data_IF_292259868807
#
_entry.id   IF_292259868807
#
_cell.length_a   1.000
_cell.length_b   1.000
_cell.length_c   1.000
_cell.angle_alpha   90.00
_cell.angle_beta   90.00
_cell.angle_gamma   90.00
#
_symmetry.space_group_name_H-M   'P 1'
#
loop_
_entity.id
_entity.type
_entity.pdbx_description
1 polymer ?
#
# COMPACT_ATOMS: atom_id res chain seq x y z
N UNK A 1 22.63 -4.68 -18.60
CA UNK A 1 22.91 -3.15 -18.61
C UNK A 1 21.69 -2.71 -17.58
N UNK A 2 21.39 -2.13 -16.48
CA UNK A 2 20.57 -1.85 -15.89
C UNK A 2 20.10 -0.04 -16.32
N UNK A 3 19.06 -0.07 -17.37
CA UNK A 3 18.75 1.10 -17.42
C UNK A 3 17.71 1.99 -16.69
N UNK A 4 18.54 2.88 -16.16
CA UNK A 4 17.38 3.54 -15.54
C UNK A 4 16.07 4.08 -15.89
N UNK A 5 15.10 3.47 -15.26
CA UNK A 5 13.60 3.84 -15.77
C UNK A 5 13.03 5.18 -14.83
N UNK A 6 12.52 6.03 -15.49
CA UNK A 6 11.91 7.68 -14.93
C UNK A 6 10.86 6.72 -14.53
N UNK A 7 10.53 7.43 -13.32
CA UNK A 7 9.09 7.05 -13.01
C UNK A 7 8.17 8.95 -12.19
N UNK A 8 7.12 8.96 -12.34
CA UNK A 8 6.60 10.10 -12.48
C UNK A 8 5.91 10.54 -11.29
N UNK A 9 7.35 10.63 -9.78
CA UNK A 9 7.30 10.34 -8.49
C UNK A 9 7.20 11.80 -8.08
N UNK A 10 6.31 12.65 -7.77
CA UNK A 10 6.67 13.81 -7.27
C UNK A 10 8.18 13.92 -5.94
N UNK A 11 9.31 14.87 -5.90
CA UNK A 11 10.34 15.08 -5.70
C UNK A 11 10.57 14.74 -4.38
N UNK A 12 9.52 15.11 -3.29
CA UNK A 12 8.80 14.89 -1.68
C UNK A 12 9.08 13.62 -1.36
N UNK A 13 8.32 12.87 -2.41
CA UNK A 13 7.56 11.86 -2.18
C UNK A 13 9.05 10.39 -2.05
N UNK A 14 9.95 10.60 -3.33
CA UNK A 14 11.17 10.14 -3.42
C UNK A 14 11.79 9.58 -2.51
N UNK A 15 12.64 10.54 -1.73
CA UNK A 15 13.03 10.24 -0.13
C UNK A 15 12.57 8.64 0.32
N UNK A 16 11.28 9.25 0.63
CA UNK A 16 10.21 7.86 0.99
C UNK A 16 10.16 6.40 0.64
N UNK A 17 10.97 6.44 -0.66
CA UNK A 17 10.76 4.93 -1.15
C UNK A 17 12.36 4.69 -1.33
N UNK A 18 13.31 5.53 -1.32
CA UNK A 18 15.02 4.81 -1.25
C UNK A 18 15.22 4.87 -0.05
N UNK A 19 14.25 4.91 1.33
CA UNK A 19 14.82 4.75 2.30
C UNK A 19 14.77 2.89 2.35
N UNK A 20 15.88 2.48 3.07
CA UNK A 20 16.38 1.08 3.36
C UNK A 20 15.78 0.39 4.30
N UNK A 21 15.16 -1.11 4.51
CA UNK A 21 15.05 -1.42 5.70
C UNK A 21 14.08 -1.36 6.64
N UNK A 22 13.01 -0.05 5.84
CA UNK A 22 12.16 0.78 6.47
C UNK A 22 10.61 -0.23 6.35
N UNK A 23 10.44 -0.73 7.89
CA UNK A 23 9.02 -1.80 7.96
C UNK A 23 7.69 -0.38 7.52
N UNK A 24 7.41 0.37 8.15
CA UNK A 24 6.36 0.95 7.87
C UNK A 24 7.01 2.53 6.85
N UNK A 25 6.09 2.89 5.69
CA UNK A 25 5.84 4.02 5.00
C UNK A 25 5.06 4.77 4.85
N UNK A 26 5.01 5.97 5.34
CA UNK A 26 3.77 6.81 5.83
C UNK A 26 3.63 8.56 5.04
N UNK A 27 2.55 8.62 4.71
CA UNK A 27 2.32 9.47 4.05
C UNK A 27 1.18 10.68 4.43
N UNK A 28 0.94 11.61 4.84
CA UNK A 28 0.16 12.41 4.52
C UNK A 28 0.02 13.78 4.20
N UNK A 29 -1.34 14.50 4.16
CA UNK A 29 -1.73 15.77 3.70
C UNK A 29 -2.78 16.18 2.87
N UNK A 30 -3.20 17.16 2.58
CA UNK A 30 -4.72 17.85 1.75
C UNK A 30 -4.80 17.13 0.62
N UNK A 31 -6.17 17.28 0.33
CA UNK A 31 -6.26 17.00 -1.50
C UNK A 31 -5.50 17.28 -2.28
N UNK A 32 -5.29 16.14 -3.29
CA UNK A 32 -4.66 17.55 -4.46
C UNK A 32 -3.26 17.13 -4.41
N UNK A 33 -2.64 16.33 -3.36
CA UNK A 33 -1.13 16.42 -2.47
C UNK A 33 -0.47 15.02 -3.52
N UNK A 34 -1.28 14.42 -4.44
CA UNK A 34 -0.57 13.42 -4.95
C UNK A 34 -0.31 12.08 -4.38
N UNK A 35 -0.45 12.03 -3.32
CA UNK A 35 0.07 10.74 -2.25
C UNK A 35 -0.42 9.41 -2.98
N UNK A 36 -1.77 9.35 -2.77
CA UNK A 36 -2.42 7.39 -3.29
C UNK A 36 -2.10 7.34 -4.58
N UNK A 37 -2.34 8.18 -5.35
CA UNK A 37 -1.39 7.79 -7.47
C UNK A 37 0.09 7.33 -6.78
N UNK A 38 0.75 8.21 -6.49
CA UNK A 38 2.22 8.01 -5.94
C UNK A 38 2.33 6.23 -5.23
N UNK A 39 1.86 6.59 -4.15
CA UNK A 39 1.43 5.22 -3.53
C UNK A 39 0.98 3.81 -4.42
N UNK A 40 -0.08 4.15 -5.23
CA UNK A 40 -0.72 3.06 -5.99
C UNK A 40 0.63 2.36 -7.31
N UNK A 41 1.35 3.26 -7.73
CA UNK A 41 2.29 3.31 -8.35
C UNK A 41 3.76 2.58 -7.54
N UNK A 42 4.06 3.27 -6.59
CA UNK A 42 5.14 1.86 -6.08
C UNK A 42 4.83 1.04 -5.73
N UNK A 43 3.14 0.26 -5.22
CA UNK A 43 3.00 -0.79 -4.51
C UNK A 43 3.59 -1.72 -5.97
N UNK A 44 3.15 -1.00 -7.32
CA UNK A 44 3.34 -1.82 -8.75
C UNK A 44 4.62 -2.01 -9.09
N UNK A 45 5.99 -1.00 -8.45
CA UNK A 45 7.23 -1.22 -8.75
C UNK A 45 7.65 -2.20 -7.78
N UNK A 46 7.19 -2.02 -6.33
CA UNK A 46 7.54 -3.28 -5.40
C UNK A 46 6.89 -4.68 -5.87
N UNK A 47 5.76 -4.98 -6.38
CA UNK A 47 5.35 -6.26 -7.04
C UNK A 47 6.34 -6.77 -8.39
N UNK A 48 6.92 -5.28 -9.17
CA UNK A 48 7.45 -5.76 -10.12
C UNK A 48 9.51 -6.22 -9.62
N UNK A 49 9.45 -5.59 -8.78
CA UNK A 49 10.69 -6.21 -8.08
C UNK A 49 10.91 -7.43 -7.30
N UNK A 50 9.77 -7.46 -6.40
CA UNK A 50 9.45 -9.15 -5.95
C UNK A 50 9.08 -10.02 -7.23
N UNK A 51 8.91 -10.09 -8.02
CA UNK A 51 8.97 -10.84 -9.32
C UNK A 51 10.00 -11.06 -10.01
N UNK A 52 10.65 -9.85 -10.08
CA UNK A 52 12.43 -9.67 -10.60
C UNK A 52 13.31 -10.81 -9.44
N UNK A 53 12.81 -10.63 -8.44
CA UNK A 53 13.67 -11.32 -7.26
C UNK A 53 13.46 -12.46 -7.32
N UNK A 54 12.26 -13.51 -7.74
CA UNK A 54 11.74 -14.70 -7.67
C UNK A 54 11.17 -15.13 -6.43
N UNK A 55 10.20 -13.86 -6.20
CA UNK A 55 9.52 -13.99 -4.68
C UNK A 55 7.89 -14.04 -5.41
N UNK A 56 7.29 -15.04 -4.58
CA UNK A 56 5.84 -15.22 -4.64
C UNK A 56 4.83 -14.70 -3.96
N UNK A 57 3.71 -13.83 -3.99
CA UNK A 57 3.13 -13.23 -2.98
C UNK A 57 1.86 -12.50 -3.35
N UNK A 58 1.80 -11.49 -2.19
CA UNK A 58 0.44 -10.32 -2.53
C UNK A 58 1.14 -9.35 -2.47
N UNK A 59 0.40 -8.29 -2.67
CA UNK A 59 0.23 -6.59 -2.53
C UNK A 59 -0.98 -6.81 -2.19
N UNK A 60 -1.49 -6.32 -0.39
CA UNK A 60 -2.55 -5.93 0.08
C UNK A 60 -3.17 -4.53 0.41
N UNK A 61 -4.16 -4.56 -0.74
CA UNK A 61 -3.92 -2.73 -0.59
C UNK A 61 -5.34 -2.66 0.21
N UNK A 62 -5.57 -2.50 1.58
CA UNK A 62 -6.75 -1.84 2.48
C UNK A 62 -6.99 -0.82 2.64
N UNK A 63 -8.64 -0.71 3.33
CA UNK A 63 -9.02 0.57 3.44
C UNK A 63 -10.45 0.15 4.37
N UNK A 64 -10.21 0.79 5.81
CA UNK A 64 -11.40 0.49 6.70
C UNK A 64 -12.51 -0.17 6.08
N UNK A 65 -13.51 0.91 4.96
CA UNK A 65 -14.83 0.30 4.34
C UNK A 65 -14.82 0.31 2.99
N UNK A 66 -14.65 -0.89 2.66
CA UNK A 66 -14.71 -1.48 0.98
C UNK A 66 -16.34 -1.27 1.01
N UNK A 67 -17.03 0.11 0.61
CA UNK A 67 -17.79 0.43 0.08
C UNK A 67 -17.93 -0.18 -1.64
N UNK A 68 -19.54 -0.39 -2.23
CA UNK A 68 -19.21 -0.32 -3.85
C UNK A 68 -18.20 0.21 -5.02
N UNK A 69 -17.40 0.87 -4.34
CA UNK A 69 -15.82 1.55 -4.86
C UNK A 69 -14.79 0.31 -4.47
N UNK A 70 -15.48 -1.09 -4.93
CA UNK A 70 -14.11 -2.34 -5.18
C UNK A 70 -13.47 -1.16 -6.39
N UNK A 71 -13.98 -0.87 -7.19
CA UNK A 71 -13.02 0.21 -8.23
C UNK A 71 -12.22 1.10 -7.68
N UNK A 72 -12.25 1.45 -6.30
CA UNK A 72 -11.23 2.96 -5.97
C UNK A 72 -10.10 2.59 -5.91
N UNK A 73 -9.40 1.51 -5.18
CA UNK A 73 -8.02 1.22 -5.04
C UNK A 73 -7.41 0.47 -6.34
N UNK A 74 -8.52 -0.20 -6.66
CA UNK A 74 -7.69 -1.29 -8.34
C UNK A 74 -7.68 -0.15 -9.06
N UNK A 75 -8.79 0.59 -9.52
CA UNK A 75 -8.40 1.43 -10.20
C UNK A 75 -7.35 2.79 -10.25
N UNK A 76 -6.96 3.09 -8.99
CA UNK A 76 -5.88 3.90 -8.90
C UNK A 76 -4.49 3.19 -9.34
N UNK A 77 -4.68 2.13 -8.85
CA UNK A 77 -3.31 1.04 -9.18
C UNK A 77 -3.59 0.68 -10.55
N UNK A 78 -4.74 0.11 -11.55
CA UNK A 78 -4.78 0.31 -12.82
C UNK A 78 -4.06 1.16 -13.10
N UNK A 79 -4.38 2.86 -13.23
CA UNK A 79 -4.56 4.06 -13.85
C UNK A 79 -2.90 4.02 -13.62
N UNK A 80 -2.58 4.12 -12.70
CA UNK A 80 -1.07 4.22 -11.94
C UNK A 80 0.06 2.95 -13.08
N UNK A 81 -0.82 1.50 -13.27
CA UNK A 81 0.90 0.72 -14.04
C UNK A 81 0.25 1.40 -15.47
N UNK A 82 -0.86 1.48 -15.86
CA UNK A 82 -0.84 1.92 -17.28
C UNK A 82 -0.53 3.09 -17.61
N UNK A 83 -0.10 3.91 -16.85
CA UNK A 83 0.62 5.68 -16.90
C UNK A 83 1.95 5.82 -17.32
N UNK A 84 2.38 4.13 -16.70
CA UNK A 84 3.92 4.09 -17.12
C UNK A 84 4.06 2.88 -18.02
N UNK A 85 4.72 2.69 -19.47
CA UNK A 85 4.71 1.61 -20.26
C UNK A 85 4.90 0.44 -20.12
N UNK A 86 6.78 0.24 -19.31
CA UNK A 86 7.30 -0.63 -19.06
C UNK A 86 6.58 -1.32 -18.06
N UNK A 87 5.88 0.03 -16.98
CA UNK A 87 5.01 -1.30 -16.07
C UNK A 87 3.96 -2.00 -16.46
N UNK A 88 3.35 -0.81 -17.40
CA UNK A 88 1.92 -1.80 -17.78
C UNK A 88 2.72 -3.27 -18.95
N UNK A 89 3.54 -3.11 -18.97
CA UNK A 89 3.94 -4.64 -20.20
C UNK A 89 4.11 -5.53 -19.45
N UNK A 90 4.81 -5.54 -17.95
CA UNK A 90 4.74 -6.31 -17.14
C UNK A 90 3.54 -6.66 -16.20
N UNK A 91 2.34 -6.49 -16.61
CA UNK A 91 1.42 -6.73 -15.45
C UNK A 91 0.20 -6.96 -16.35
N UNK A 92 -0.27 -8.22 -16.11
CA UNK A 92 -1.79 -8.77 -16.72
C UNK A 92 -2.89 -7.87 -15.43
N UNK A 93 -4.23 -7.17 -16.08
CA UNK A 93 -4.33 -6.70 -15.53
C UNK A 93 -5.96 -6.71 -16.06
N UNK A 94 -6.95 -7.48 -15.46
CA UNK A 94 -8.32 -7.71 -15.93
C UNK A 94 -9.38 -6.56 -15.73
N UNK A 95 -10.40 -6.98 -15.12
CA UNK A 95 -11.61 -6.05 -15.34
C UNK A 95 -11.37 -6.15 -13.25
N UNK A 96 -11.35 -7.78 -12.85
CA UNK A 96 -11.36 -7.95 -11.17
C UNK A 96 -10.11 -8.62 -10.73
N UNK A 97 -8.99 -8.12 -11.67
CA UNK A 97 -8.01 -8.88 -10.98
C UNK A 97 -6.65 -7.99 -11.41
N UNK A 98 -5.45 -7.90 -10.57
CA UNK A 98 -4.08 -7.72 -11.10
C UNK A 98 -3.32 -7.80 -10.44
N UNK A 99 -2.26 -8.44 -11.52
CA UNK A 99 -0.85 -9.07 -11.02
C UNK A 99 0.11 -9.35 -12.27
N UNK A 100 0.91 -9.98 -11.78
CA UNK A 100 2.66 -9.44 -12.59
C UNK A 100 2.35 -10.65 -14.01
N UNK A 101 3.21 -10.08 -14.80
CA UNK A 101 2.91 -11.24 -15.98
C UNK A 101 2.85 -12.72 -16.22
N UNK A 102 3.74 -12.86 -14.77
CA UNK A 102 4.41 -14.55 -14.78
C UNK A 102 3.48 -15.20 -13.94
N UNK A 103 2.68 -14.07 -13.15
CA UNK A 103 1.36 -14.27 -12.00
C UNK A 103 1.96 -15.03 -10.71
N UNK A 104 3.32 -14.68 -10.07
CA UNK A 104 3.85 -14.22 -9.50
C UNK A 104 3.51 -13.73 -7.96
N UNK A 105 3.51 -12.70 -8.62
CA UNK A 105 2.39 -11.39 -7.33
C UNK A 105 0.91 -11.12 -7.70
N UNK A 106 0.09 -10.91 -7.47
CA UNK A 106 -1.10 -10.37 -6.91
C UNK A 106 -1.78 -9.45 -6.01
N UNK A 107 -2.21 -8.94 -6.52
CA UNK A 107 -3.30 -8.10 -6.03
C UNK A 107 -4.84 -8.79 -5.41
N UNK A 108 -4.75 -8.05 -4.05
CA UNK A 108 -5.74 -8.64 -2.81
C UNK A 108 -6.13 -7.23 -2.62
N UNK A 109 -7.25 -6.96 -2.91
CA UNK A 109 -8.36 -5.49 -2.13
C UNK A 109 -9.34 -6.29 -1.15
N UNK A 110 -8.91 -5.15 0.26
CA UNK A 110 -10.08 -5.69 1.07
C UNK A 110 -10.59 -4.41 2.00
N UNK A 111 -11.51 -4.81 2.33
CA UNK A 111 -11.83 -3.50 3.67
C UNK A 111 -11.55 -3.75 5.10
N UNK A 112 -11.03 -3.66 5.86
CA UNK A 112 -10.50 -4.23 7.09
C UNK A 112 -11.33 -4.50 7.93
N UNK A 113 -12.51 -3.86 8.21
CA UNK A 113 -13.73 -4.11 8.97
C UNK A 113 -13.90 -5.35 9.30
N UNK A 114 -14.37 -6.32 7.74
CA UNK A 114 -14.91 -7.74 7.89
C UNK A 114 -14.21 -8.65 6.97
N UNK A 115 -13.16 -8.22 6.08
CA UNK A 115 -12.72 -8.94 5.24
C UNK A 115 -11.09 -9.71 5.58
N UNK A 116 -10.30 -9.11 6.90
CA UNK A 116 -9.14 -9.21 7.33
C UNK A 116 -9.12 -11.31 7.90
N UNK A 117 -9.79 -11.50 7.99
CA UNK A 117 -9.24 -12.86 8.53
C UNK A 117 -9.59 -13.91 7.76
N UNK A 118 -10.38 -13.54 6.22
CA UNK A 118 -10.20 -14.65 4.63
C UNK A 118 -8.86 -14.27 4.49
N UNK A 119 -7.82 -12.86 4.18
CA UNK A 119 -6.59 -12.38 3.70
C UNK A 119 -5.81 -13.58 4.89
N UNK A 120 -5.54 -13.50 6.26
CA UNK A 120 -4.99 -14.08 6.56
C UNK A 120 -4.83 -15.79 6.90
N UNK A 121 -5.39 -16.07 6.13
CA UNK A 121 -5.10 -18.30 6.01
C UNK A 121 -4.83 -17.78 4.36
N UNK A 122 -4.55 -17.01 3.70
CA UNK A 122 -4.48 -17.47 2.40
C UNK A 122 -3.21 -16.94 1.71
N UNK A 123 -2.73 -16.01 2.20
CA UNK A 123 -1.60 -15.22 1.23
C UNK A 123 -0.57 -14.86 1.97
N UNK A 124 0.51 -14.80 1.57
CA UNK A 124 2.02 -14.40 1.66
C UNK A 124 2.33 -13.22 1.27
N UNK A 125 1.79 -11.69 2.59
CA UNK A 125 2.16 -11.07 2.37
C UNK A 125 3.12 -10.52 2.30
N UNK A 126 3.48 -9.42 0.77
CA UNK A 126 4.78 -8.80 0.60
C UNK A 126 5.07 -7.77 0.87
N UNK A 127 4.06 -6.95 0.76
CA UNK A 127 3.39 -5.60 1.45
C UNK A 127 2.04 -5.39 1.35
N UNK A 128 1.33 -4.48 2.37
CA UNK A 128 0.22 -3.70 2.88
C UNK A 128 -0.13 -2.40 2.59
N UNK A 129 -0.83 -1.86 1.59
CA UNK A 129 -0.86 -0.21 1.57
C UNK A 129 -2.00 -0.47 2.38
N UNK A 130 -2.59 0.24 3.27
CA UNK A 130 -3.61 0.89 4.26
C UNK A 130 -4.02 2.43 3.55
N UNK A 131 -4.74 2.85 2.38
CA UNK A 131 -4.85 4.40 1.78
C UNK A 131 -6.53 4.70 3.07
N UNK A 132 -6.57 5.85 2.95
CA UNK A 132 -7.36 6.99 3.55
C UNK A 132 -7.65 6.19 5.46
N UNK A 133 -5.99 6.12 5.62
CA UNK A 133 -6.15 5.22 6.91
C UNK A 133 -6.91 6.24 8.30
N UNK A 134 -7.21 7.24 8.20
CA UNK A 134 -7.74 8.17 8.78
C UNK A 134 -9.49 7.68 9.34
N UNK A 135 -9.74 6.68 9.06
CA UNK A 135 -10.88 6.31 9.03
C UNK A 135 -10.50 4.98 9.25
N UNK A 136 -9.37 4.26 9.96
CA UNK A 136 -9.11 2.91 10.20
C UNK A 136 -9.08 2.80 11.64
N UNK A 137 -10.03 1.91 12.08
CA UNK A 137 -10.02 1.70 13.68
C UNK A 137 -8.78 1.16 14.13
N UNK A 138 -8.95 1.38 15.63
CA UNK A 138 -7.56 0.38 16.73
C UNK A 138 -7.76 -1.06 15.92
N UNK A 139 -9.05 -1.77 16.41
CA UNK A 139 -8.95 -2.97 16.22
C UNK A 139 -8.40 -3.43 14.67
N UNK A 140 -8.52 -2.64 14.04
CA UNK A 140 -8.44 -2.94 12.63
C UNK A 140 -6.83 -3.03 12.05
N UNK A 141 -5.92 -2.19 13.43
CA UNK A 141 -4.40 -2.07 13.27
C UNK A 141 -4.32 -3.29 13.81
N UNK A 142 -4.59 -3.51 14.86
CA UNK A 142 -4.32 -4.58 15.99
C UNK A 142 -4.28 -5.87 15.26
N UNK A 143 -5.46 -6.17 14.00
CA UNK A 143 -5.56 -7.46 13.36
C UNK A 143 -4.40 -7.25 12.42
N UNK A 144 -4.44 -6.09 11.71
CA UNK A 144 -3.51 -6.19 10.07
C UNK A 144 -2.14 -6.30 10.38
N UNK A 145 -1.48 -5.62 11.66
CA UNK A 145 -0.12 -5.92 11.79
C UNK A 145 0.43 -7.20 11.87
N UNK A 146 0.17 -8.17 12.50
CA UNK A 146 0.37 -9.55 12.72
C UNK A 146 0.15 -9.99 11.29
N UNK A 147 -0.67 -9.82 10.49
CA UNK A 147 -1.03 -10.41 9.31
C UNK A 147 -0.03 -9.98 7.96
N UNK A 148 1.11 -9.05 8.27
CA UNK A 148 1.99 -8.78 7.17
C UNK A 148 2.96 -9.28 8.19
N UNK A 149 3.56 -10.47 7.87
CA UNK A 149 4.22 -11.05 9.26
C UNK A 149 6.15 -11.73 8.20
N UNK A 150 6.07 -11.62 7.40
CA UNK A 150 6.72 -12.20 6.05
C UNK A 150 8.08 -11.63 6.32
N UNK A 151 9.56 -11.82 6.12
CA UNK A 151 10.68 -11.24 6.11
C UNK A 151 10.78 -10.16 5.22
N UNK A 152 11.10 -9.18 5.21
CA UNK A 152 11.33 -8.03 4.56
C UNK A 152 9.56 -6.98 3.62
N UNK A 153 8.63 -7.77 4.55
CA UNK A 153 7.50 -7.22 4.17
C UNK A 153 6.97 -5.89 4.88
N UNK A 154 6.79 -5.34 4.00
CA UNK A 154 6.41 -3.62 4.42
C UNK A 154 5.10 -3.09 4.23
N UNK A 155 4.63 -2.40 5.32
CA UNK A 155 3.51 -1.45 5.55
C UNK A 155 3.38 -0.15 5.18
N UNK A 156 2.60 0.03 4.31
CA UNK A 156 2.60 1.81 3.57
C UNK A 156 1.13 2.08 4.23
N UNK A 157 1.57 3.47 4.61
CA UNK A 157 -0.27 3.84 5.15
C UNK A 157 -0.37 5.80 4.94
N UNK A 158 -1.46 6.05 3.87
CA UNK A 158 -1.52 7.24 3.75
C UNK A 158 -2.85 7.75 4.17
N UNK A 159 -2.53 8.83 4.39
CA UNK A 159 -4.03 9.60 5.26
C UNK A 159 -4.28 11.15 4.84
N UNK A 160 -5.71 11.42 5.69
CA UNK A 160 -5.64 12.80 4.85
C UNK A 160 -6.47 13.75 6.46
N UNK A 161 -5.09 14.65 6.47
CA UNK A 161 -5.33 15.14 8.25
C UNK A 161 -6.58 16.10 8.40
N UNK A 162 -7.06 17.04 7.20
CA UNK A 162 -7.86 17.77 7.02
C UNK A 162 -9.29 16.80 6.86
N UNK A 163 -9.81 15.52 7.36
CA UNK A 163 -10.58 14.89 7.23
C UNK A 163 -11.59 14.01 8.87
N UNK A 164 -12.33 14.23 9.20
CA UNK A 164 -12.82 13.64 10.30
C UNK A 164 -12.79 12.71 10.39
N UNK A 165 -11.55 12.13 11.69
CA UNK A 165 -11.54 10.89 12.25
C UNK A 165 -9.65 11.10 12.02
N UNK A 166 -9.10 11.95 11.57
CA UNK A 166 -8.05 12.25 11.72
C UNK A 166 -7.08 12.08 13.23
N UNK A 167 -7.90 12.05 14.13
CA UNK A 167 -7.97 12.60 15.46
C UNK A 167 -7.44 11.06 15.83
N UNK A 168 -7.81 9.79 14.99
CA UNK A 168 -7.48 8.62 15.50
C UNK A 168 -6.05 8.10 15.45
N UNK A 169 -5.25 9.10 14.41
CA UNK A 169 -3.92 8.88 13.94
C UNK A 169 -3.36 9.87 14.82
N UNK A 170 -3.92 11.12 15.19
CA UNK A 170 -3.16 12.16 15.87
C UNK A 170 -2.84 12.21 17.33
N UNK A 171 -4.23 11.35 17.98
CA UNK A 171 -4.57 11.45 19.37
C UNK A 171 -4.37 9.90 19.98
N UNK A 172 -4.60 9.15 19.07
CA UNK A 172 -4.28 7.76 19.78
C UNK A 172 -3.00 7.41 20.32
N UNK A 173 -2.39 8.12 21.12
CA UNK A 173 -1.23 7.37 21.84
C UNK A 173 -2.43 6.15 22.69
N UNK A 174 -1.36 4.86 22.32
CA UNK A 174 -1.33 3.63 23.04
C UNK A 174 -1.16 2.20 22.17
N UNK A 175 0.17 1.71 22.80
CA UNK A 175 0.51 0.34 22.44
C UNK A 175 0.60 -0.14 21.26
N UNK A 176 -0.76 0.19 20.35
CA UNK A 176 -0.86 -0.79 19.14
C UNK A 176 -0.67 0.07 17.41
N UNK A 177 -0.61 1.43 17.66
CA UNK A 177 -0.09 2.38 16.99
C UNK A 177 1.36 3.20 16.77
N UNK A 178 1.88 2.54 17.60
CA UNK A 178 3.24 2.85 18.24
C UNK A 178 4.23 3.02 17.24
N UNK A 179 4.03 1.83 15.88
CA UNK A 179 5.09 2.25 14.85
C UNK A 179 4.81 3.39 13.82
N UNK A 180 3.52 3.26 13.23
CA UNK A 180 3.14 4.35 12.97
C UNK A 180 3.48 6.02 13.60
N UNK A 181 3.20 6.38 14.84
CA UNK A 181 3.59 7.46 15.40
C UNK A 181 5.34 7.40 15.86
N UNK A 182 6.01 6.42 16.03
CA UNK A 182 7.11 6.25 15.50
C UNK A 182 7.90 6.47 14.17
N UNK A 183 7.65 5.55 13.11
CA UNK A 183 7.34 6.26 11.75
C UNK A 183 7.13 8.01 11.28
N UNK A 184 6.58 8.76 12.55
CA UNK A 184 6.07 9.81 12.12
C UNK A 184 7.30 10.92 12.78
N UNK A 185 7.80 10.23 13.77
CA UNK A 185 8.88 10.98 14.88
C UNK A 185 10.58 10.99 14.02
N UNK A 186 10.51 10.19 13.00
CA UNK A 186 11.76 10.05 12.53
C UNK A 186 11.64 10.08 11.03
N UNK A 187 10.77 11.65 10.70
CA UNK A 187 10.60 12.42 9.38
C UNK A 187 11.04 14.04 9.49
#
# INVERSE_FOLDING_TARGET
MSEAVQLPIPAKLAPLFTAVGKRYRCSHGGRGSAKTRTFALMTAVKAYQSMMNGESGVILCAREFMNSLEESSMQEVKQAILSVPWLASNFDIGEKYIRTIDKTVTYVFAGLRHNLDSIKSKARILLCWVDEAESVSEIAWQKLSPTVREEGSEIWVTWNPERDGSGAIAANNEASLKPITEALAGI
#
